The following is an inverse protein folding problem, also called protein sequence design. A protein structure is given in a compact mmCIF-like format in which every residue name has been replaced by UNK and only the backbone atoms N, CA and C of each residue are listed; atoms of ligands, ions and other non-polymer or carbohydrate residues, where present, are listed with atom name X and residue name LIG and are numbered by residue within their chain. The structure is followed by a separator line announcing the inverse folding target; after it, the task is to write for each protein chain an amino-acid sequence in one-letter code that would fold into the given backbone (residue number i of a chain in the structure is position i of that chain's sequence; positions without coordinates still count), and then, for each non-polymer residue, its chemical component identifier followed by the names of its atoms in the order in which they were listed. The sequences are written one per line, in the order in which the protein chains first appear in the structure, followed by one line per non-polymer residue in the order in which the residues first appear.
data_IF_508845565515
#
_entry.id   IF_508845565515
#
_cell.length_a   1.000
_cell.length_b   1.000
_cell.length_c   1.000
_cell.angle_alpha   90.00
_cell.angle_beta   90.00
_cell.angle_gamma   90.00
#
_symmetry.space_group_name_H-M   'P 1'
#
loop_
_entity.id
_entity.type
_entity.pdbx_description
1 polymer ?
#
# COMPACT_ATOMS: atom_id res chain seq x y z
N UNK A 1 11.70 6.87 13.43
CA UNK A 1 10.07 6.18 13.53
C UNK A 1 10.26 5.01 12.53
N UNK A 2 9.10 4.15 12.27
CA UNK A 2 8.99 2.56 11.58
C UNK A 2 9.85 3.02 10.16
N UNK A 3 10.45 2.93 9.50
CA UNK A 3 10.55 2.82 7.78
C UNK A 3 9.40 2.16 6.93
N UNK A 4 9.32 0.67 7.61
CA UNK A 4 8.14 -0.07 7.09
C UNK A 4 7.17 -0.84 7.76
N UNK A 5 5.76 -0.48 7.40
CA UNK A 5 4.60 -1.22 8.32
C UNK A 5 3.66 -2.33 7.24
N UNK A 6 3.79 -3.50 7.73
CA UNK A 6 2.91 -5.02 7.26
C UNK A 6 1.41 -4.16 7.67
N UNK A 7 0.64 -4.44 6.98
CA UNK A 7 -0.81 -4.46 7.39
C UNK A 7 -1.21 -5.63 6.77
N UNK A 8 -2.06 -6.29 7.63
CA UNK A 8 -2.43 -7.82 7.51
C UNK A 8 -3.46 -7.88 8.34
N UNK A 9 -4.65 -7.55 8.46
CA UNK A 9 -5.56 -7.32 9.25
C UNK A 9 -7.30 -7.48 8.98
N UNK A 10 -7.55 -8.80 8.50
CA UNK A 10 -9.01 -8.75 7.42
C UNK A 10 -9.99 -8.45 8.16
N UNK A 11 -10.22 -7.18 6.94
CA UNK A 11 -11.45 -6.66 7.10
C UNK A 11 -11.32 -4.97 8.64
N UNK A 12 -10.06 -5.17 8.63
CA UNK A 12 -10.15 -4.06 9.64
C UNK A 12 -8.56 -3.13 8.71
N UNK A 13 -8.64 -2.58 7.55
CA UNK A 13 -7.68 -2.27 7.37
C UNK A 13 -7.67 -0.36 7.12
N UNK A 14 -9.30 -0.59 6.82
CA UNK A 14 -9.27 1.09 7.36
C UNK A 14 -9.46 1.78 8.20
N UNK A 15 -10.01 0.89 9.55
CA UNK A 15 -10.13 1.41 10.69
C UNK A 15 -7.99 1.49 11.32
N UNK A 16 -7.77 0.72 11.07
CA UNK A 16 -6.06 0.57 11.53
C UNK A 16 -5.55 2.03 10.45
N UNK A 17 -5.63 2.08 9.16
CA UNK A 17 -4.81 3.32 8.72
C UNK A 17 -5.55 4.29 9.29
N UNK A 18 -6.97 4.65 9.45
CA UNK A 18 -7.80 5.75 10.10
C UNK A 18 -6.85 6.22 11.58
N UNK A 19 -6.41 4.59 12.25
CA UNK A 19 -5.78 5.20 13.72
C UNK A 19 -4.62 5.27 14.03
N UNK A 20 -3.80 5.06 12.33
CA UNK A 20 -2.60 5.25 12.07
C UNK A 20 -2.02 6.84 11.53
N UNK A 21 -3.31 7.80 11.51
CA UNK A 21 -3.12 8.95 10.99
C UNK A 21 -1.65 9.76 11.58
N UNK A 22 -1.41 10.03 13.06
CA UNK A 22 -0.25 10.18 13.15
C UNK A 22 0.82 10.01 12.65
N UNK A 23 1.19 8.64 12.57
CA UNK A 23 2.47 8.12 12.12
C UNK A 23 2.25 7.71 10.64
N UNK A 24 1.16 7.96 9.86
CA UNK A 24 1.23 8.97 8.56
C UNK A 24 1.62 9.96 8.17
N UNK A 25 1.11 10.99 8.82
CA UNK A 25 1.43 12.05 8.87
C UNK A 25 3.14 13.02 9.02
N UNK A 26 3.41 12.02 10.13
CA UNK A 26 4.89 12.31 10.63
C UNK A 26 6.06 11.67 10.16
N UNK A 27 5.87 10.00 10.15
CA UNK A 27 7.34 9.09 9.39
C UNK A 27 6.87 9.10 8.18
N UNK A 28 5.81 8.92 7.53
CA UNK A 28 5.45 8.99 6.20
C UNK A 28 6.22 7.32 6.04
N UNK A 29 6.04 6.31 6.24
CA UNK A 29 6.27 5.16 6.45
C UNK A 29 5.94 4.40 5.06
N UNK A 30 6.61 3.22 4.14
CA UNK A 30 6.32 2.10 3.33
C UNK A 30 5.63 1.72 3.64
N UNK A 31 4.23 0.85 3.00
CA UNK A 31 3.33 0.33 3.44
C UNK A 31 3.39 -1.01 2.67
N UNK A 32 3.32 -2.05 3.31
CA UNK A 32 2.49 -3.33 2.52
C UNK A 32 1.20 -4.06 3.24
N UNK A 33 0.03 -3.89 2.30
CA UNK A 33 -1.30 -3.84 2.94
C UNK A 33 -1.36 -5.24 1.81
N UNK A 34 -1.93 -6.21 2.89
CA UNK A 34 -2.88 -6.88 1.83
C UNK A 34 -4.43 -6.65 2.24
N UNK A 35 -4.85 -6.71 0.88
CA UNK A 35 -6.22 -5.71 0.52
C UNK A 35 -7.25 -6.85 -0.39
N UNK A 36 -8.18 -7.10 0.84
CA UNK A 36 -9.54 -7.92 0.89
C UNK A 36 -10.33 -7.62 -0.13
N UNK A 37 -11.06 -8.28 -0.88
CA UNK A 37 -12.54 -7.38 -1.13
C UNK A 37 -13.23 -6.90 -0.29
N UNK A 38 -13.35 -6.86 0.96
CA UNK A 38 -13.61 -5.94 1.72
C UNK A 38 -12.78 -5.05 1.91
N UNK A 39 -11.51 -4.85 2.10
CA UNK A 39 -10.89 -3.45 1.88
C UNK A 39 -11.13 -2.80 0.50
N UNK A 40 -11.13 -3.61 -0.08
CA UNK A 40 -12.36 -2.35 -1.43
C UNK A 40 -13.39 -1.72 -1.48
N UNK A 41 -13.81 -2.89 -0.79
CA UNK A 41 -15.65 -2.15 -0.55
C UNK A 41 -15.74 -1.28 0.15
N UNK A 42 -14.74 -1.29 1.34
CA UNK A 42 -14.69 -0.32 2.42
C UNK A 42 -14.43 1.17 1.94
N UNK A 43 -13.22 0.94 1.08
CA UNK A 43 -12.65 2.32 0.45
C UNK A 43 -13.67 2.63 -0.75
N UNK A 44 -14.73 2.03 -1.29
CA UNK A 44 -15.21 1.70 -2.89
C UNK A 44 -14.83 2.09 -3.74
N UNK A 45 -13.60 2.10 -3.99
CA UNK A 45 -12.46 1.72 -5.15
C UNK A 45 -10.75 2.24 -4.77
N UNK A 46 -10.11 2.13 -5.90
CA UNK A 46 -8.57 2.16 -5.45
C UNK A 46 -8.75 4.16 -5.53
N UNK A 47 -9.49 4.81 -6.14
CA UNK A 47 -9.43 6.45 -6.21
C UNK A 47 -10.11 6.54 -4.76
N UNK A 48 -10.65 5.21 -4.08
CA UNK A 48 -11.03 6.19 -2.28
C UNK A 48 -9.97 5.72 -1.43
N UNK A 49 -9.45 4.92 -1.73
CA UNK A 49 -8.10 4.68 -1.41
C UNK A 49 -6.80 5.39 -1.49
N UNK A 50 -7.04 5.84 -2.63
CA UNK A 50 -5.77 6.60 -2.65
C UNK A 50 -6.47 8.67 -2.37
N UNK A 51 -7.58 8.72 -2.70
CA UNK A 51 -8.20 10.10 -1.84
C UNK A 51 -8.04 9.64 -0.09
N UNK A 52 -8.05 9.03 0.56
CA UNK A 52 -7.89 8.24 1.77
C UNK A 52 -5.85 8.57 2.17
N UNK A 53 -5.04 7.83 1.44
CA UNK A 53 -4.15 7.75 1.70
C UNK A 53 -2.89 9.28 1.43
N UNK A 54 -3.73 10.17 0.25
CA UNK A 54 -3.22 11.64 -0.16
C UNK A 54 -2.12 10.96 -0.66
N UNK A 55 -0.94 12.07 -1.14
CA UNK A 55 0.51 11.39 -1.97
C UNK A 55 0.96 10.84 -1.66
N UNK A 56 0.49 9.43 -2.00
CA UNK A 56 1.22 7.88 -2.10
C UNK A 56 1.02 7.37 -3.77
N UNK A 57 1.95 6.21 -4.25
CA UNK A 57 1.93 5.53 -5.34
C UNK A 57 1.86 4.23 -4.59
N UNK A 58 0.71 3.91 -5.68
CA UNK A 58 0.41 2.39 -5.10
C UNK A 58 0.53 1.43 -6.41
N UNK A 59 1.64 -0.05 -6.27
CA UNK A 59 1.88 -0.86 -6.95
C UNK A 59 1.36 -2.00 -6.29
N UNK A 60 0.65 -2.97 -6.95
CA UNK A 60 0.00 -4.18 -7.34
C UNK A 60 1.61 -5.24 -7.00
N UNK A 61 1.45 -5.97 -5.89
CA UNK A 61 2.65 -6.91 -5.24
C UNK A 61 2.22 -8.06 -5.84
N UNK A 62 2.66 -8.70 -7.22
CA UNK A 62 1.97 -10.02 -7.61
C UNK A 62 3.64 -10.85 -7.63
N UNK A 63 2.71 -12.29 -7.13
CA UNK A 63 3.68 -13.35 -6.11
C UNK A 63 3.85 -13.94 -8.05
N UNK A 64 4.87 -14.50 -8.42
CA UNK A 64 4.93 -15.67 -8.92
C UNK A 64 5.08 -16.90 -8.58
N UNK A 65 3.98 -17.73 -8.18
CA UNK A 65 4.19 -18.95 -7.00
C UNK A 65 5.09 -20.18 -7.90
N UNK A 66 5.37 -19.92 -8.96
CA UNK A 66 6.58 -20.81 -9.42
C UNK A 66 7.72 -20.61 -9.39
N UNK A 67 8.02 -18.99 -9.72
CA UNK A 67 9.75 -18.53 -9.29
C UNK A 67 10.12 -18.44 -8.05
N UNK A 68 9.24 -17.95 -6.79
CA UNK A 68 9.19 -17.17 -5.65
C UNK A 68 9.45 -15.59 -5.90
N UNK A 69 9.50 -15.25 -6.99
CA UNK A 69 9.67 -13.83 -7.53
C UNK A 69 8.84 -13.34 -7.11
N UNK A 70 8.44 -12.01 -6.98
CA UNK A 70 7.92 -10.77 -6.49
C UNK A 70 7.72 -9.55 -7.61
N UNK A 71 7.11 -9.29 -8.47
CA UNK A 71 6.75 -8.00 -9.34
C UNK A 71 6.30 -7.01 -9.08
N UNK A 72 6.26 -5.82 -9.15
CA UNK A 72 5.66 -4.52 -8.59
C UNK A 72 5.30 -3.76 -9.99
N UNK A 73 3.89 -3.74 -9.86
CA UNK A 73 3.28 -3.35 -10.89
C UNK A 73 2.19 -2.02 -10.72
N UNK A 74 3.07 -0.96 -11.13
CA UNK A 74 1.84 0.48 -11.09
C UNK A 74 0.32 0.55 -10.97
N UNK A 75 -0.28 0.22 -10.09
CA UNK A 75 -1.95 0.05 -9.93
C UNK A 75 -3.03 0.29 -11.05
N UNK A 76 -3.25 0.74 -12.10
CA UNK A 76 -3.61 0.96 -13.29
C UNK A 76 -5.26 1.58 -12.69
N UNK A 77 -6.04 0.54 -12.54
CA UNK A 77 -7.37 0.30 -12.48
C UNK A 77 -7.63 -0.84 -11.80
N UNK A 78 -8.37 -0.68 -10.71
CA UNK A 78 -9.07 -2.65 -10.32
C UNK A 78 -8.81 -2.73 -8.83
N UNK A 79 -8.53 -3.99 -8.69
CA UNK A 79 -8.29 -4.70 -7.56
C UNK A 79 -6.88 -5.18 -7.48
N UNK A 80 -6.43 -5.30 -6.44
CA UNK A 80 -5.04 -6.12 -6.18
C UNK A 80 -5.29 -7.02 -4.51
N UNK A 81 -5.22 -8.34 -4.11
CA UNK A 81 -4.82 -8.54 -3.24
C UNK A 81 -3.79 -8.18 -2.48
N UNK A 82 -2.37 -7.89 -2.40
CA UNK A 82 -1.86 -7.22 -2.15
C UNK A 82 -0.93 -5.82 -2.51
N UNK A 83 -0.88 -4.68 -2.06
CA UNK A 83 -0.77 -3.56 -2.10
C UNK A 83 0.91 -2.74 -1.37
N UNK A 84 1.65 -2.44 -2.24
CA UNK A 84 3.22 -1.55 -1.60
C UNK A 84 2.59 0.00 -2.22
N UNK A 85 2.31 0.58 -0.73
CA UNK A 85 1.94 1.73 -0.92
C UNK A 85 3.45 2.79 -0.59
N UNK A 86 3.86 3.64 -1.15
CA UNK A 86 4.76 4.33 -1.11
C UNK A 86 4.55 5.85 -1.36
N UNK A 87 4.82 6.71 -0.11
CA UNK A 87 4.43 8.12 -0.21
C UNK A 87 5.58 8.65 -0.59
N UNK A 88 5.01 10.06 -1.53
CA UNK A 88 5.81 10.17 -2.44
C UNK A 88 6.84 10.69 -1.99
N UNK A 89 7.16 11.08 -0.88
CA UNK A 89 8.22 12.04 0.11
C UNK A 89 9.54 10.88 0.22
N UNK A 90 9.31 9.51 0.00
CA UNK A 90 10.12 8.39 -0.07
C UNK A 90 10.25 7.77 -1.56
N UNK A 91 10.22 8.42 -2.31
CA UNK A 91 10.47 7.62 -3.84
C UNK A 91 11.69 7.92 -3.97
N UNK A 92 12.11 8.80 -3.82
CA UNK A 92 13.51 8.96 -4.22
C UNK A 92 14.57 7.85 -3.73
N UNK A 93 14.36 7.54 -2.27
CA UNK A 93 14.93 6.53 -1.80
C UNK A 93 14.95 5.24 -2.10
N UNK A 94 13.75 4.63 -2.68
CA UNK A 94 13.07 4.10 -3.29
C UNK A 94 14.27 3.37 -5.07
N UNK A 95 13.66 4.61 -5.51
CA UNK A 95 14.25 4.68 -7.31
C UNK A 95 16.62 4.23 -6.89
N UNK A 96 16.53 4.56 -5.91
CA UNK A 96 18.11 3.77 -5.52
C UNK A 96 17.90 2.46 -5.25
N UNK A 97 16.92 1.57 -5.13
CA UNK A 97 16.79 0.14 -4.44
C UNK A 97 16.32 -0.50 -5.67
N UNK A 98 15.19 0.06 -6.45
CA UNK A 98 14.86 -0.86 -7.54
C UNK A 98 15.46 -0.35 -9.34
N UNK A 99 16.44 -1.50 -9.32
CA UNK A 99 17.12 -1.70 -10.71
C UNK A 99 16.35 -0.66 -11.56
#
# INVERSE_FOLDING_TARGET
LPEIVKIDVEGHEKAVLAGMTDLLSTAAPVMLLEASEFTWKTFGSRDGLQTFLGDAELFAVEANKWTGRYRLRALPVGEADELLIVPSSRRASLASILP
#
